data_IF_049739078183
#
_entry.id   IF_049739078183
#
_cell.length_a   1.000
_cell.length_b   1.000
_cell.length_c   1.000
_cell.angle_alpha   90.00
_cell.angle_beta   90.00
_cell.angle_gamma   90.00
#
_symmetry.space_group_name_H-M   'P 1'
#
loop_
_entity.id
_entity.type
_entity.pdbx_description
1 polymer ?
#
# COMPACT_ATOMS: atom_id res chain seq x y z
N UNK A 1 -15.87 -11.54 0.17
CA UNK A 1 -16.20 -11.77 -1.59
C UNK A 1 -14.83 -12.89 -1.59
N UNK A 2 -14.92 -13.70 -1.64
CA UNK A 2 -13.62 -14.79 -2.93
C UNK A 2 -13.52 -14.39 -4.29
N UNK A 3 -12.46 -13.92 -4.47
CA UNK A 3 -12.46 -13.56 -5.83
C UNK A 3 -12.58 -14.55 -6.81
N UNK A 4 -13.02 -14.80 -7.90
CA UNK A 4 -13.08 -15.60 -8.67
C UNK A 4 -11.48 -16.44 -8.96
N UNK A 5 -11.49 -17.57 -8.49
CA UNK A 5 -9.93 -18.06 -8.34
C UNK A 5 -9.73 -18.72 -9.09
N UNK A 6 -10.58 -18.94 -10.28
CA UNK A 6 -10.43 -20.42 -11.40
C UNK A 6 -9.31 -20.77 -11.92
N UNK A 7 -8.54 -19.78 -12.46
CA UNK A 7 -6.95 -19.05 -12.76
C UNK A 7 -6.17 -18.69 -12.40
N UNK A 8 -5.74 -18.74 -10.99
CA UNK A 8 -4.91 -17.30 -10.55
C UNK A 8 -3.62 -18.41 -10.62
N UNK A 9 -2.31 -17.99 -10.92
CA UNK A 9 -1.15 -18.91 -11.05
C UNK A 9 -0.46 -19.56 -9.74
N UNK A 10 -1.17 -18.27 -8.34
CA UNK A 10 -0.27 -18.81 -7.46
C UNK A 10 -1.35 -19.32 -6.30
N UNK A 11 -2.50 -20.29 -7.25
CA UNK A 11 -3.57 -20.95 -6.42
C UNK A 11 -3.50 -22.41 -6.58
N UNK A 12 -2.84 -22.40 -5.80
CA UNK A 12 -2.14 -24.22 -5.58
C UNK A 12 -3.42 -25.10 -5.17
N UNK A 13 -3.75 -26.61 -5.89
CA UNK A 13 -5.07 -27.93 -5.96
C UNK A 13 -4.99 -28.41 -4.20
N UNK A 14 -4.27 -28.02 -3.54
CA UNK A 14 -3.85 -27.92 -2.07
C UNK A 14 -5.22 -26.86 -1.34
N UNK A 15 -5.26 -25.65 -1.97
CA UNK A 15 -5.82 -24.45 -1.52
C UNK A 15 -7.13 -24.51 -1.83
N UNK A 16 -7.32 -25.15 -3.22
CA UNK A 16 -8.50 -25.07 -4.10
C UNK A 16 -9.24 -26.32 -3.61
N UNK A 17 -8.64 -27.38 -3.02
CA UNK A 17 -9.52 -28.36 -2.34
C UNK A 17 -9.69 -28.20 -1.26
N UNK A 18 -9.20 -26.97 -0.11
CA UNK A 18 -9.52 -26.66 1.15
C UNK A 18 -10.64 -25.69 1.19
N UNK A 19 -10.56 -24.95 -0.16
CA UNK A 19 -11.68 -23.77 -0.12
C UNK A 19 -12.88 -24.17 -0.41
N UNK A 20 -12.65 -25.63 -1.61
CA UNK A 20 -14.01 -26.49 -1.85
C UNK A 20 -14.73 -26.90 0.04
N UNK A 21 -13.80 -27.52 0.54
CA UNK A 21 -14.05 -28.10 1.52
C UNK A 21 -14.60 -26.97 2.50
N UNK A 22 -13.76 -25.79 2.80
CA UNK A 22 -14.64 -24.39 3.32
C UNK A 22 -16.25 -24.18 2.96
N UNK A 23 -15.95 -24.20 1.38
CA UNK A 23 -17.50 -24.05 0.55
C UNK A 23 -18.67 -24.75 0.61
N UNK A 24 -18.29 -26.02 1.33
CA UNK A 24 -19.04 -27.35 2.05
C UNK A 24 -19.58 -27.16 3.24
N UNK A 25 -18.67 -26.90 4.05
CA UNK A 25 -18.86 -26.54 5.65
C UNK A 25 -19.88 -25.49 5.92
N UNK A 26 -19.26 -24.27 4.81
CA UNK A 26 -20.02 -23.25 5.11
C UNK A 26 -21.73 -23.46 4.75
N UNK A 27 -22.19 -23.97 3.68
CA UNK A 27 -23.54 -24.93 3.21
C UNK A 27 -23.90 -25.61 4.16
N UNK A 28 -23.39 -26.34 5.18
CA UNK A 28 -24.01 -26.58 6.10
C UNK A 28 -24.45 -25.77 7.55
N UNK A 29 -23.39 -24.91 7.41
CA UNK A 29 -23.52 -24.55 8.82
C UNK A 29 -24.67 -23.54 8.50
N UNK A 30 -25.08 -23.08 7.34
CA UNK A 30 -26.15 -21.97 6.88
C UNK A 30 -27.68 -22.57 6.60
N UNK A 31 -27.43 -24.31 6.74
CA UNK A 31 -28.71 -24.97 7.10
C UNK A 31 -28.96 -25.74 8.50
N UNK A 32 -27.62 -25.97 9.36
CA UNK A 32 -27.72 -26.17 10.70
C UNK A 32 -27.23 -25.34 11.65
N UNK A 33 -27.37 -24.10 12.17
CA UNK A 33 -27.46 -23.20 12.78
C UNK A 33 -25.73 -23.23 13.52
N UNK A 34 -25.67 -22.50 14.43
CA UNK A 34 -24.53 -21.53 14.74
C UNK A 34 -23.65 -22.20 15.17
N UNK A 35 -23.35 -23.86 15.77
CA UNK A 35 -22.82 -24.03 16.68
C UNK A 35 -21.30 -24.20 16.48
N UNK A 36 -20.85 -24.05 14.98
CA UNK A 36 -19.67 -24.20 14.60
C UNK A 36 -18.92 -23.26 13.58
N UNK A 37 -19.25 -22.34 14.08
CA UNK A 37 -18.73 -20.86 13.71
C UNK A 37 -17.68 -20.22 13.83
N UNK A 38 -16.93 -21.00 14.96
CA UNK A 38 -15.40 -20.40 15.47
C UNK A 38 -14.69 -21.57 14.38
N UNK A 39 -14.84 -22.59 14.44
CA UNK A 39 -14.15 -23.70 13.16
C UNK A 39 -14.09 -23.27 11.85
N UNK A 40 -15.39 -22.63 11.42
CA UNK A 40 -15.49 -21.90 10.33
C UNK A 40 -14.55 -21.00 9.63
N UNK A 41 -14.55 -19.85 10.63
CA UNK A 41 -13.79 -18.70 10.85
C UNK A 41 -12.55 -19.50 10.62
N UNK A 42 -11.64 -20.40 11.67
CA UNK A 42 -10.41 -20.77 11.52
C UNK A 42 -10.19 -21.34 10.28
N UNK A 43 -10.90 -22.31 9.73
CA UNK A 43 -10.73 -22.50 8.42
C UNK A 43 -10.24 -21.19 7.24
N UNK A 44 -11.28 -20.79 7.58
CA UNK A 44 -11.12 -19.57 6.42
C UNK A 44 -9.79 -18.52 6.65
N UNK A 45 -9.58 -18.19 7.95
CA UNK A 45 -8.35 -17.62 8.23
C UNK A 45 -7.12 -18.36 7.79
N UNK A 46 -7.29 -19.54 8.01
CA UNK A 46 -5.97 -20.52 7.23
C UNK A 46 -5.80 -20.43 6.05
N UNK A 47 -7.23 -20.34 5.33
CA UNK A 47 -7.20 -20.43 4.12
C UNK A 47 -6.45 -19.08 3.47
N UNK A 48 -7.12 -18.15 3.79
CA UNK A 48 -6.38 -16.94 3.78
C UNK A 48 -5.07 -16.85 3.88
N UNK A 49 -4.39 -17.11 4.69
CA UNK A 49 -3.21 -17.63 5.13
C UNK A 49 -2.69 -17.85 4.28
N UNK A 50 -2.78 -18.80 3.77
CA UNK A 50 -2.03 -20.20 2.88
C UNK A 50 -2.44 -19.15 1.19
N UNK A 51 -2.98 -18.59 0.93
CA UNK A 51 -3.05 -17.62 -0.08
C UNK A 51 -2.42 -16.93 -0.01
N UNK A 52 -1.98 -15.87 0.81
CA UNK A 52 -1.39 -14.55 1.55
C UNK A 52 0.18 -15.32 1.29
N UNK A 53 0.52 -16.43 1.72
CA UNK A 53 1.97 -16.89 1.34
C UNK A 53 1.92 -17.58 -0.07
N UNK A 54 1.33 -18.30 -0.39
CA UNK A 54 1.46 -18.69 -1.74
C UNK A 54 1.42 -17.43 -2.99
N UNK A 55 0.68 -16.42 -2.83
CA UNK A 55 1.03 -15.28 -3.32
C UNK A 55 1.94 -14.87 -3.03
N UNK A 56 2.61 -14.13 -2.21
CA UNK A 56 3.92 -13.55 -2.06
C UNK A 56 4.94 -14.73 -2.22
N UNK A 57 4.86 -15.80 -2.16
CA UNK A 57 5.85 -16.45 -2.89
C UNK A 57 6.00 -16.43 -4.64
N UNK A 58 4.75 -16.64 -5.02
CA UNK A 58 5.46 -16.20 -6.50
C UNK A 58 5.36 -14.93 -6.81
N UNK A 59 4.80 -13.71 -5.91
CA UNK A 59 5.69 -12.55 -6.80
C UNK A 59 7.22 -12.57 -6.18
N UNK A 60 7.78 -13.10 -5.23
CA UNK A 60 9.45 -13.44 -4.91
C UNK A 60 10.06 -14.03 -6.39
N UNK A 61 9.62 -15.27 -6.38
CA UNK A 61 10.31 -15.97 -7.89
C UNK A 61 10.24 -15.41 -8.56
N UNK A 62 8.87 -14.71 -8.92
CA UNK A 62 9.05 -13.72 -10.44
C UNK A 62 9.37 -12.67 -10.15
N UNK A 63 9.92 -11.90 -8.59
CA UNK A 63 11.16 -10.73 -9.12
C UNK A 63 12.37 -11.28 -8.70
N UNK A 64 12.82 -12.50 -8.23
CA UNK A 64 14.24 -12.71 -7.29
C UNK A 64 14.29 -13.85 -8.61
N UNK A 65 13.68 -14.43 -9.76
CA UNK A 65 14.23 -15.21 -10.58
C UNK A 65 15.15 -14.17 -11.64
N UNK A 66 15.80 -13.04 -11.92
CA UNK A 66 16.18 -12.30 -12.66
C UNK A 66 17.60 -12.80 -12.40
N UNK A 67 18.27 -13.48 -12.91
CA UNK A 67 19.68 -13.75 -12.64
C UNK A 67 20.72 -12.02 -12.70
N UNK A 68 21.37 -12.38 -11.66
CA UNK A 68 22.35 -10.87 -11.80
C UNK A 68 23.35 -11.56 -12.04
N UNK A 69 24.23 -11.50 -12.87
CA UNK A 69 25.34 -11.15 -13.69
C UNK A 69 26.49 -10.10 -12.99
N UNK A 70 27.08 -10.45 -12.26
CA UNK A 70 27.50 -9.63 -11.14
C UNK A 70 29.04 -8.70 -12.19
N UNK A 71 28.69 -9.26 -13.56
CA UNK A 71 30.29 -8.60 -14.41
C UNK A 71 29.72 -7.64 -15.16
N UNK A 72 28.41 -7.32 -15.47
CA UNK A 72 28.25 -6.12 -16.60
C UNK A 72 27.20 -5.67 -16.25
N UNK A 73 27.67 -3.89 -16.05
CA UNK A 73 27.00 -2.67 -16.10
C UNK A 73 25.93 -3.06 -17.48
N UNK A 74 25.13 -3.43 -17.26
CA UNK A 74 23.82 -3.52 -18.28
C UNK A 74 22.83 -4.88 -17.35
N UNK A 75 22.36 -3.80 -16.53
CA UNK A 75 20.68 -3.91 -16.06
C UNK A 75 19.93 -4.71 -17.25
N UNK A 76 20.14 -5.78 -17.51
CA UNK A 76 19.62 -6.84 -18.43
C UNK A 76 18.13 -5.75 -18.34
N UNK A 77 17.74 -5.54 -19.28
CA UNK A 77 16.38 -4.97 -19.38
C UNK A 77 15.28 -5.30 -19.49
N UNK A 78 14.86 -6.53 -19.40
CA UNK A 78 13.86 -7.30 -19.36
C UNK A 78 13.15 -7.61 -17.86
N UNK A 79 12.85 -6.69 -17.04
CA UNK A 79 11.74 -6.88 -16.11
C UNK A 79 11.25 -8.03 -16.67
N UNK A 80 10.75 -9.29 -16.16
CA UNK A 80 10.41 -10.51 -16.12
C UNK A 80 8.41 -9.80 -16.68
N UNK A 81 8.74 -9.73 -18.40
CA UNK A 81 7.07 -9.67 -19.17
C UNK A 81 6.11 -10.25 -18.45
N UNK A 82 5.92 -11.82 -17.41
CA UNK A 82 5.16 -12.17 -16.64
C UNK A 82 4.80 -11.54 -15.68
N UNK A 83 5.15 -10.49 -15.38
CA UNK A 83 5.07 -9.59 -14.18
C UNK A 83 4.13 -8.56 -14.28
N UNK A 84 4.84 -7.69 -15.82
CA UNK A 84 4.05 -6.65 -16.47
C UNK A 84 2.88 -7.22 -16.55
N UNK A 85 2.22 -8.57 -17.08
CA UNK A 85 1.52 -9.37 -18.19
C UNK A 85 0.25 -9.24 -16.86
N UNK A 86 0.90 -9.67 -15.68
CA UNK A 86 0.27 -9.74 -14.25
C UNK A 86 -0.51 -8.91 -13.95
N UNK A 87 0.26 -7.89 -13.65
CA UNK A 87 0.50 -6.38 -13.10
C UNK A 87 -0.92 -5.76 -14.39
N UNK A 88 -0.72 -5.94 -15.52
CA UNK A 88 -2.11 -5.33 -16.33
C UNK A 88 -3.35 -6.61 -16.36
N UNK A 89 -3.04 -7.51 -15.85
CA UNK A 89 -4.56 -8.72 -15.77
C UNK A 89 -5.36 -8.05 -14.58
N UNK A 90 -4.40 -7.32 -13.42
CA UNK A 90 -5.38 -6.93 -12.15
C UNK A 90 -5.96 -5.39 -12.37
N UNK A 91 -7.50 -5.46 -12.05
CA UNK A 91 -7.60 -4.36 -12.41
C UNK A 91 -7.22 -3.27 -11.85
N UNK A 92 -6.70 -2.23 -12.59
CA UNK A 92 -6.88 -0.93 -12.17
C UNK A 92 -7.46 -0.83 -12.61
N UNK A 93 -8.45 0.26 -11.01
CA UNK A 93 -9.67 0.94 -11.06
C UNK A 93 -9.46 1.65 -12.19
N UNK A 94 -10.73 1.93 -13.19
CA UNK A 94 -10.52 3.28 -14.18
C UNK A 94 -10.66 4.42 -13.68
N UNK A 95 -9.95 4.99 -13.13
CA UNK A 95 -9.44 6.44 -12.65
C UNK A 95 -9.70 7.06 -14.06
N UNK A 96 -11.36 6.85 -14.68
CA UNK A 96 -11.75 7.78 -14.95
C UNK A 96 -11.75 8.82 -14.46
N UNK A 97 -11.14 9.94 -14.68
CA UNK A 97 -11.25 11.36 -13.98
C UNK A 97 -12.20 11.58 -14.48
N UNK A 98 -13.39 12.12 -13.64
CA UNK A 98 -14.94 12.42 -14.09
C UNK A 98 -14.43 13.62 -14.86
N UNK A 99 -16.09 13.65 -15.39
CA UNK A 99 -15.76 14.90 -16.99
C UNK A 99 -15.73 15.91 -15.86
N UNK A 100 -15.08 16.66 -16.68
CA UNK A 100 -14.24 17.91 -15.81
C UNK A 100 -15.69 19.20 -16.55
N UNK A 101 -16.05 19.95 -15.73
CA UNK A 101 -16.76 21.30 -16.23
C UNK A 101 -15.88 22.27 -16.03
N UNK A 102 -16.35 23.05 -17.38
CA UNK A 102 -15.69 24.20 -17.87
C UNK A 102 -16.65 24.93 -18.65
N UNK A 103 -17.04 26.47 -18.19
CA UNK A 103 -18.30 27.00 -18.49
C UNK A 103 -19.53 26.40 -19.16
N UNK A 104 -19.79 25.56 -18.08
CA UNK A 104 -21.11 25.41 -18.19
C UNK A 104 -21.24 23.89 -18.71
N UNK A 105 -20.37 23.26 -19.88
CA UNK A 105 -20.67 22.07 -20.40
C UNK A 105 -19.53 20.69 -19.64
N UNK A 106 -20.29 19.87 -19.99
CA UNK A 106 -19.15 18.15 -19.07
C UNK A 106 -18.38 18.02 -20.41
N UNK A 107 -17.21 17.78 -20.17
CA UNK A 107 -15.84 17.60 -21.12
C UNK A 107 -15.77 15.88 -20.57
N UNK A 108 -16.11 15.50 -21.64
CA UNK A 108 -15.29 13.69 -21.48
C UNK A 108 -14.43 13.44 -22.38
N UNK A 109 -13.58 14.07 -23.35
CA UNK A 109 -12.54 13.85 -24.26
C UNK A 109 -11.20 14.05 -23.20
N UNK A 110 -10.25 13.51 -23.76
CA UNK A 110 -8.83 13.18 -22.74
C UNK A 110 -8.05 14.51 -23.01
N UNK A 111 -8.30 14.73 -24.45
CA UNK A 111 -7.40 16.18 -24.53
C UNK A 111 -7.90 17.12 -23.93
N UNK A 112 -9.01 17.53 -23.96
CA UNK A 112 -9.69 18.73 -23.30
C UNK A 112 -9.73 18.73 -22.13
N UNK A 113 -9.56 17.43 -21.43
CA UNK A 113 -9.48 17.03 -19.91
C UNK A 113 -8.49 17.36 -19.50
N UNK A 114 -6.98 17.32 -20.21
CA UNK A 114 -5.58 17.79 -20.06
C UNK A 114 -5.05 19.26 -20.27
N UNK A 115 -5.73 19.71 -20.93
CA UNK A 115 -5.92 21.70 -21.85
C UNK A 115 -6.27 22.31 -20.51
N UNK A 116 -7.92 21.49 -19.69
CA UNK A 116 -8.58 22.17 -18.60
C UNK A 116 -7.74 22.09 -17.15
N UNK A 117 -6.87 20.99 -17.12
CA UNK A 117 -5.83 20.89 -16.10
C UNK A 117 -4.77 21.69 -15.97
N UNK A 118 -4.01 21.81 -17.04
CA UNK A 118 -2.98 22.43 -17.15
C UNK A 118 -3.73 24.05 -17.12
N UNK A 119 -4.35 24.81 -17.60
CA UNK A 119 -5.20 25.95 -17.32
C UNK A 119 -5.12 25.96 -15.48
N UNK A 120 -5.92 24.94 -15.04
CA UNK A 120 -6.05 25.07 -13.41
C UNK A 120 -4.82 24.86 -12.84
N UNK A 121 -3.55 24.33 -13.28
CA UNK A 121 -2.60 24.46 -12.76
C UNK A 121 -1.67 25.20 -12.60
N UNK A 122 -1.59 26.66 -13.92
CA UNK A 122 -0.98 27.39 -14.34
C UNK A 122 -1.63 28.44 -13.11
N UNK A 123 -2.75 28.81 -13.36
CA UNK A 123 -3.65 29.28 -12.17
C UNK A 123 -3.06 29.14 -10.81
N UNK A 124 -2.61 28.01 -10.29
CA UNK A 124 -2.18 27.48 -8.91
C UNK A 124 -0.82 28.11 -8.95
N UNK A 125 -0.39 28.35 -9.72
CA UNK A 125 1.03 28.86 -9.53
C UNK A 125 0.69 30.31 -10.04
N UNK A 126 0.70 31.28 -8.91
CA UNK A 126 1.16 32.89 -8.94
C UNK A 126 2.45 33.13 -9.48
N UNK A 127 1.98 34.34 -10.87
CA UNK A 127 3.50 34.71 -11.10
C UNK A 127 4.51 35.29 -9.67
N UNK A 128 5.53 35.17 -9.89
CA UNK A 128 6.27 35.73 -8.86
C UNK A 128 6.21 37.32 -9.38
N UNK A 129 5.19 38.44 -8.51
CA UNK A 129 5.41 39.41 -8.51
C UNK A 129 5.98 40.27 -7.63
N UNK A 130 6.74 41.27 -7.76
CA UNK A 130 7.29 42.28 -7.13
C UNK A 130 6.13 42.54 -5.69
N UNK A 131 4.89 42.76 -5.85
CA UNK A 131 4.68 42.59 -4.60
C UNK A 131 4.51 42.74 -3.23
N UNK A 132 4.26 43.51 -2.13
CA UNK A 132 4.91 43.03 -0.92
C UNK A 132 3.46 41.74 -0.50
N UNK A 133 4.45 41.03 -0.48
CA UNK A 133 3.72 39.26 0.64
C UNK A 133 2.82 40.18 1.43
N UNK A 134 1.23 39.74 1.13
CA UNK A 134 0.21 40.06 1.81
C UNK A 134 0.40 39.37 3.45
N UNK A 135 0.38 39.89 4.51
CA UNK A 135 0.54 39.58 5.60
C UNK A 135 -0.63 38.30 5.81
N UNK A 136 -0.20 37.26 5.99
CA UNK A 136 -0.38 35.78 5.75
C UNK A 136 -1.19 35.28 7.60
N UNK A 137 -2.02 36.68 7.88
CA UNK A 137 -1.79 36.62 9.58
C UNK A 137 -1.53 35.25 10.38
N UNK A 138 -1.01 35.67 11.58
CA UNK A 138 -0.41 34.91 13.09
C UNK A 138 -1.17 33.95 12.71
N UNK A 139 -0.43 32.66 11.99
CA UNK A 139 -0.67 31.25 12.62
C UNK A 139 -0.34 30.81 13.56
N UNK A 140 -0.72 31.33 14.48
CA UNK A 140 -0.10 31.28 16.21
C UNK A 140 -0.43 29.70 16.67
N UNK A 141 -1.51 29.19 16.37
CA UNK A 141 -2.35 27.64 16.64
C UNK A 141 -1.59 26.57 15.94
N UNK A 142 -1.04 26.90 15.08
CA UNK A 142 0.05 25.83 14.13
C UNK A 142 1.27 26.01 14.66
N UNK A 143 1.62 27.41 15.00
CA UNK A 143 2.98 27.36 15.84
C UNK A 143 2.60 26.84 17.42
N UNK A 144 1.87 26.85 18.44
CA UNK A 144 1.55 26.28 19.32
C UNK A 144 1.39 24.95 19.15
N UNK A 145 0.57 24.18 18.58
CA UNK A 145 0.62 23.23 18.25
C UNK A 145 1.60 22.04 17.93
N UNK A 146 2.86 22.67 16.93
CA UNK A 146 3.91 21.81 16.76
C UNK A 146 4.62 22.03 17.76
N UNK A 147 5.11 23.15 18.48
CA UNK A 147 5.51 23.59 19.87
C UNK A 147 5.06 22.18 20.87
N UNK A 148 3.89 22.02 21.40
CA UNK A 148 3.20 21.87 22.30
C UNK A 148 3.86 20.02 21.59
N UNK A 149 3.59 19.38 20.62
CA UNK A 149 4.25 18.33 20.06
C UNK A 149 5.39 18.14 20.38
N UNK A 150 6.23 18.70 19.55
CA UNK A 150 7.50 18.45 20.17
C UNK A 150 8.04 18.33 21.57
N UNK A 151 7.43 19.22 22.55
CA UNK A 151 7.42 19.17 23.77
C UNK A 151 7.57 17.83 24.38
N UNK A 152 6.10 17.32 23.89
CA UNK A 152 5.46 15.90 23.86
C UNK A 152 6.60 15.19 23.59
N UNK A 153 7.17 15.10 22.17
CA UNK A 153 8.16 13.94 21.41
C UNK A 153 9.54 13.88 22.69
N UNK A 154 10.09 15.13 23.47
CA UNK A 154 11.06 15.09 24.02
C UNK A 154 10.84 14.49 25.37
N UNK A 155 10.20 15.00 25.91
CA UNK A 155 9.84 14.77 27.39
C UNK A 155 9.14 13.19 27.95
N UNK A 156 9.15 12.53 26.66
CA UNK A 156 7.88 11.65 26.87
C UNK A 156 9.14 10.19 26.51
N UNK A 157 9.93 10.12 25.23
CA UNK A 157 11.10 9.40 25.24
C UNK A 157 11.97 9.20 26.50
N UNK A 158 12.29 10.79 27.40
CA UNK A 158 13.21 11.10 28.30
C UNK A 158 12.56 10.04 29.65
N UNK A 159 11.69 10.06 30.06
CA UNK A 159 10.96 9.32 30.83
C UNK A 159 10.35 8.29 30.85
N UNK A 160 10.40 7.46 29.53
CA UNK A 160 9.97 6.11 28.64
C UNK A 160 11.54 5.13 29.59
N UNK A 161 12.29 5.84 29.05
CA UNK A 161 13.64 5.44 29.44
C UNK A 161 14.25 5.02 30.58
N UNK A 162 13.75 5.96 31.74
CA UNK A 162 14.01 5.69 32.74
C UNK A 162 13.03 4.45 33.56
N UNK A 163 12.21 3.58 33.10
CA UNK A 163 11.73 2.55 33.56
C UNK A 163 12.28 1.32 33.41
N UNK A 164 12.14 0.32 34.24
CA UNK A 164 12.86 -0.76 34.50
C UNK A 164 12.00 -1.84 33.41
N UNK A 165 12.81 -2.00 32.48
CA UNK A 165 12.60 -3.18 31.04
C UNK A 165 12.44 -2.34 29.93
N UNK A 166 12.59 -0.71 29.89
CA UNK A 166 13.25 -0.08 28.73
C UNK A 166 13.96 0.04 27.74
N UNK A 167 14.86 -0.59 28.05
CA UNK A 167 16.11 -0.98 27.31
C UNK A 167 15.62 -2.37 26.88
N UNK A 168 15.61 -3.46 27.07
CA UNK A 168 15.05 -4.70 26.47
C UNK A 168 13.62 -4.26 25.39
N UNK A 169 13.20 -3.47 25.36
CA UNK A 169 12.01 -3.18 24.32
C UNK A 169 13.00 -1.94 23.50
N UNK A 170 13.76 -1.21 23.79
CA UNK A 170 14.54 -0.63 22.66
C UNK A 170 15.13 -1.13 22.03
N UNK A 171 16.11 -2.19 22.95
CA UNK A 171 16.55 -3.06 22.25
C UNK A 171 16.25 -4.56 21.12
N UNK A 172 15.16 -4.88 21.51
CA UNK A 172 14.36 -6.05 20.78
C UNK A 172 14.10 -4.95 19.49
N UNK A 173 14.09 -3.43 19.33
CA UNK A 173 13.74 -2.81 18.03
C UNK A 173 15.10 -2.18 17.41
N UNK A 174 15.49 -2.24 18.08
CA UNK A 174 17.31 -1.77 17.25
C UNK A 174 18.11 -3.15 16.75
N UNK A 175 17.72 -3.51 17.24
CA UNK A 175 18.68 -5.80 16.85
C UNK A 175 18.05 -5.73 15.55
N UNK A 176 18.94 -5.28 14.75
CA UNK A 176 19.04 -5.77 13.54
C UNK A 176 18.38 -7.43 12.59
N UNK A 177 17.60 -7.54 11.69
CA UNK A 177 17.15 -8.63 11.45
C UNK A 177 17.80 -9.03 9.73
N UNK A 178 18.76 -9.13 9.38
CA UNK A 178 19.22 -8.93 8.16
C UNK A 178 18.22 -10.07 7.04
N UNK A 179 17.56 -10.99 7.32
CA UNK A 179 17.28 -12.19 6.71
C UNK A 179 16.04 -11.69 6.26
N UNK A 180 15.45 -10.40 6.52
CA UNK A 180 14.28 -9.63 5.89
C UNK A 180 14.24 -9.00 5.41
N UNK A 181 15.44 -8.55 5.05
CA UNK A 181 15.98 -7.40 4.10
C UNK A 181 15.48 -8.28 2.20
N UNK A 182 15.65 -9.71 2.62
CA UNK A 182 15.93 -9.81 0.91
C UNK A 182 14.07 -10.37 0.84
N UNK A 183 13.25 -10.08 1.58
CA UNK A 183 11.70 -10.57 1.47
C UNK A 183 11.53 -9.30 1.09
N UNK A 184 10.98 -9.08 -0.74
CA UNK A 184 10.34 -8.30 -1.45
C UNK A 184 9.19 -7.38 -0.67
N UNK A 185 8.33 -8.21 0.24
CA UNK A 185 7.45 -7.74 0.86
C UNK A 185 7.62 -6.62 1.94
N UNK A 186 9.27 -6.36 2.46
CA UNK A 186 9.51 -5.52 3.36
C UNK A 186 9.66 -4.05 2.34
N UNK A 187 10.17 -4.25 1.28
CA UNK A 187 10.46 -3.09 0.41
C UNK A 187 9.27 -2.62 0.01
N UNK A 188 8.43 -3.25 -0.32
CA UNK A 188 7.09 -2.94 -0.35
C UNK A 188 6.24 -2.02 0.44
N UNK A 189 6.42 -2.60 1.64
CA UNK A 189 5.69 -2.09 2.91
C UNK A 189 6.42 -0.83 3.01
N UNK A 190 7.86 -0.87 2.94
CA UNK A 190 8.72 0.38 3.51
C UNK A 190 8.66 1.67 2.56
N UNK A 191 8.40 1.26 0.85
CA UNK A 191 7.84 2.10 -0.05
C UNK A 191 6.84 3.11 0.49
N UNK A 192 5.58 1.95 0.51
CA UNK A 192 4.13 2.46 0.84
C UNK A 192 4.48 3.68 2.32
N UNK A 193 4.98 3.07 3.34
CA UNK A 193 4.99 3.81 4.32
C UNK A 193 5.83 5.44 4.07
N UNK A 194 6.90 5.15 3.30
CA UNK A 194 7.78 6.55 2.99
C UNK A 194 6.57 7.44 2.13
N UNK A 195 6.10 6.80 1.12
CA UNK A 195 5.06 7.41 0.12
C UNK A 195 4.06 8.41 0.87
N UNK A 196 3.81 7.20 1.89
CA UNK A 196 2.45 8.45 2.76
C UNK A 196 3.04 9.29 3.68
N UNK A 197 4.11 8.86 4.51
CA UNK A 197 4.94 10.25 5.44
C UNK A 197 5.15 11.55 4.40
N UNK A 198 5.75 11.21 2.89
CA UNK A 198 5.84 12.10 2.50
C UNK A 198 4.50 13.19 2.09
N UNK A 199 3.23 12.36 1.85
CA UNK A 199 2.02 12.75 1.51
C UNK A 199 2.12 13.10 -0.07
N UNK A 200 2.77 12.76 -0.69
CA UNK A 200 3.24 12.34 -2.09
C UNK A 200 1.89 12.75 -3.00
N UNK A 201 0.72 11.87 -2.46
CA UNK A 201 -0.55 11.51 -3.27
C UNK A 201 -1.60 12.62 -2.93
N UNK A 202 -1.38 14.05 -1.89
CA UNK A 202 -2.34 14.41 -1.50
C UNK A 202 -1.95 15.85 -2.38
N UNK A 203 -2.49 15.93 -3.46
CA UNK A 203 -2.48 17.49 -4.40
C UNK A 203 -3.81 18.07 -4.37
#
# INVERSE_FOLDING_TARGET
MMRNSKNLPWITDSIRRQMKKYKKKYQKYKLKGKGKLDQLKKLKHDIQKQQRTSYWNYIENMICGIPVDDNTTTISKSFPKNLFSYIKTQKSESSNIPPLRKEGSLTSDSKAKANILNEQFKKAFTPVTDDPIPDKGVSGIFHSLISLLGIVYLVFPCYRVTLPGAMDGLLYNITPRFEKFTEAKVWSDTAAQIFFALSLAWG
#
